data_IF_277082101772
#
_entry.id   IF_277082101772
#
_cell.length_a   1.000
_cell.length_b   1.000
_cell.length_c   1.000
_cell.angle_alpha   90.00
_cell.angle_beta   90.00
_cell.angle_gamma   90.00
#
_symmetry.space_group_name_H-M   'P 1'
#
loop_
_entity.id
_entity.type
_entity.pdbx_description
1 polymer ?
#
# COMPACT_ATOMS: atom_id res chain seq x y z
N UNK A 1 -28.43 25.28 -24.97
CA UNK A 1 -26.91 24.95 -24.80
C UNK A 1 -25.92 25.44 -24.67
N UNK A 2 -25.15 25.26 -23.55
CA UNK A 2 -24.06 25.94 -23.25
C UNK A 2 -22.84 25.56 -24.16
N UNK A 3 -22.08 26.74 -24.79
CA UNK A 3 -20.99 26.07 -25.43
C UNK A 3 -19.55 26.90 -25.18
N UNK A 4 -18.59 26.15 -24.73
CA UNK A 4 -17.29 26.91 -24.80
C UNK A 4 -16.76 27.86 -25.62
N UNK A 5 -15.56 28.97 -25.54
CA UNK A 5 -15.28 29.75 -26.49
C UNK A 5 -14.77 28.82 -27.56
N UNK A 6 -14.02 27.86 -27.46
CA UNK A 6 -13.43 26.99 -28.79
C UNK A 6 -15.29 26.36 -29.47
N UNK A 7 -16.62 26.22 -29.46
CA UNK A 7 -17.71 25.85 -29.95
C UNK A 7 -17.95 24.37 -29.59
N UNK A 8 -17.44 24.05 -28.30
CA UNK A 8 -17.87 22.84 -27.83
C UNK A 8 -19.25 22.80 -27.04
N UNK A 9 -20.15 21.58 -27.39
CA UNK A 9 -21.11 21.27 -26.14
C UNK A 9 -20.83 21.13 -24.73
N UNK A 10 -20.67 22.20 -23.85
CA UNK A 10 -20.99 21.68 -22.39
C UNK A 10 -22.38 20.99 -21.79
N UNK A 11 -21.73 19.60 -21.37
CA UNK A 11 -22.56 18.83 -20.59
C UNK A 11 -23.27 19.14 -19.41
N UNK A 12 -22.14 19.62 -18.26
CA UNK A 12 -22.72 20.16 -17.06
C UNK A 12 -21.45 21.29 -16.27
N UNK A 13 -21.11 21.90 -15.89
CA UNK A 13 -20.52 23.07 -15.23
C UNK A 13 -20.45 22.55 -13.52
N UNK A 14 -19.55 21.99 -12.94
CA UNK A 14 -19.64 22.07 -11.58
C UNK A 14 -18.75 22.93 -10.60
N UNK A 15 -18.86 23.73 -9.66
CA UNK A 15 -17.95 24.26 -8.75
C UNK A 15 -16.97 23.18 -8.39
N UNK A 16 -16.15 23.44 -8.15
CA UNK A 16 -14.98 22.74 -7.55
C UNK A 16 -14.86 23.02 -5.91
N UNK A 17 -15.75 22.31 -5.27
CA UNK A 17 -15.58 22.58 -3.95
C UNK A 17 -15.57 21.15 -2.74
N UNK A 18 -15.75 21.48 -1.67
CA UNK A 18 -15.50 20.33 -0.95
C UNK A 18 -14.64 19.34 -0.87
N UNK A 19 -14.67 18.29 -0.74
CA UNK A 19 -13.93 16.95 -0.52
C UNK A 19 -13.14 16.98 -1.90
N UNK A 20 -13.83 17.11 -3.23
CA UNK A 20 -12.97 17.32 -4.51
C UNK A 20 -12.16 18.49 -4.59
N UNK A 21 -12.22 19.33 -4.05
CA UNK A 21 -11.43 20.84 -3.90
C UNK A 21 -10.21 20.38 -2.86
N UNK A 22 -10.34 19.67 -1.64
CA UNK A 22 -9.48 19.27 -0.69
C UNK A 22 -8.44 18.16 -1.54
N UNK A 23 -9.07 17.60 -2.11
CA UNK A 23 -8.27 16.33 -3.13
C UNK A 23 -7.33 16.73 -3.96
N UNK A 24 -7.55 18.04 -4.57
CA UNK A 24 -7.01 18.63 -5.88
C UNK A 24 -6.06 19.23 -5.16
N UNK A 25 -6.00 20.45 -4.13
CA UNK A 25 -5.37 20.86 -3.62
C UNK A 25 -4.40 20.18 -2.96
N UNK A 26 -4.73 18.70 -2.56
CA UNK A 26 -3.41 17.82 -1.78
C UNK A 26 -2.70 17.31 -2.88
N UNK A 27 -3.18 16.64 -3.42
CA UNK A 27 -2.61 16.04 -4.65
C UNK A 27 -1.54 17.33 -5.74
N UNK A 28 -2.30 18.16 -6.14
CA UNK A 28 -1.41 19.44 -6.81
C UNK A 28 -0.35 19.70 -5.38
N UNK A 29 -0.04 19.99 -4.14
CA UNK A 29 0.95 19.95 -3.47
C UNK A 29 2.02 19.02 -3.88
N UNK A 30 1.36 17.75 -3.34
CA UNK A 30 2.22 16.42 -3.21
C UNK A 30 3.13 16.50 -4.81
N UNK A 31 2.24 16.60 -5.64
CA UNK A 31 2.95 16.47 -6.95
C UNK A 31 4.27 17.77 -7.23
N UNK A 32 4.08 18.93 -6.80
CA UNK A 32 5.21 19.91 -7.07
C UNK A 32 6.18 20.00 -6.17
N UNK A 33 5.65 20.19 -4.63
CA UNK A 33 6.46 19.65 -3.70
C UNK A 33 7.26 19.01 -3.30
N UNK A 34 7.09 17.22 -3.63
CA UNK A 34 7.86 16.43 -3.73
C UNK A 34 8.34 15.67 -4.94
N UNK A 35 9.71 15.76 -5.36
CA UNK A 35 10.02 15.35 -6.42
C UNK A 35 9.83 13.37 -6.23
N UNK A 36 8.71 13.59 -6.97
CA UNK A 36 8.59 12.23 -6.89
C UNK A 36 9.17 11.44 -8.17
N UNK A 37 10.11 10.23 -7.39
CA UNK A 37 10.85 8.53 -8.12
C UNK A 37 9.75 7.69 -7.69
N UNK A 38 9.32 6.57 -9.21
CA UNK A 38 8.68 5.40 -8.51
C UNK A 38 9.08 4.64 -9.36
N UNK A 39 10.05 3.24 -9.10
CA UNK A 39 10.05 1.85 -8.82
C UNK A 39 9.13 1.15 -8.96
N UNK A 40 9.27 0.11 -10.12
CA UNK A 40 8.72 -1.19 -9.90
C UNK A 40 9.10 -2.24 -9.92
N UNK A 41 8.49 -3.32 -9.63
CA UNK A 41 8.67 -4.51 -9.80
C UNK A 41 7.49 -5.69 -9.91
N UNK A 42 7.86 -6.80 -10.96
CA UNK A 42 6.90 -7.98 -11.14
C UNK A 42 7.16 -9.13 -9.88
N UNK A 43 6.93 -9.56 -8.73
CA UNK A 43 6.81 -10.65 -8.02
C UNK A 43 6.13 -11.49 -8.15
N UNK A 44 6.72 -13.21 -7.74
CA UNK A 44 5.54 -13.70 -7.37
C UNK A 44 5.05 -14.39 -6.04
N UNK A 45 3.92 -14.25 -6.40
CA UNK A 45 3.12 -14.75 -5.00
C UNK A 45 2.51 -15.75 -4.55
N UNK A 46 3.07 -16.95 -5.16
CA UNK A 46 2.37 -18.07 -4.82
C UNK A 46 2.42 -18.49 -3.66
N UNK A 47 3.50 -18.44 -3.20
CA UNK A 47 3.65 -18.71 -1.39
C UNK A 47 2.80 -18.10 -0.80
N UNK A 48 2.46 -16.85 -1.13
CA UNK A 48 1.60 -16.10 -0.28
C UNK A 48 -0.12 -16.72 -0.49
N UNK A 49 -0.27 -17.09 -1.85
CA UNK A 49 -1.20 -17.45 -2.29
C UNK A 49 -1.81 -19.08 -1.31
N UNK A 50 -0.59 -19.71 -1.28
CA UNK A 50 -0.60 -21.02 -0.35
C UNK A 50 -0.80 -20.51 0.93
N UNK A 51 0.31 -19.93 1.49
CA UNK A 51 0.31 -19.32 2.78
C UNK A 51 -1.43 -19.15 3.17
N UNK A 52 -1.60 -18.18 2.77
CA UNK A 52 -3.79 -17.36 2.63
C UNK A 52 -4.39 -19.09 3.03
N UNK A 53 -4.17 -19.52 1.96
CA UNK A 53 -5.21 -20.64 2.13
C UNK A 53 -4.66 -22.03 3.35
N UNK A 54 -3.35 -21.73 3.72
CA UNK A 54 -2.88 -23.09 4.78
C UNK A 54 -3.54 -22.24 6.30
N UNK A 55 -3.69 -20.54 6.30
CA UNK A 55 -3.86 -20.00 7.83
C UNK A 55 -5.58 -20.76 7.64
N UNK A 56 -6.29 -20.29 6.07
CA UNK A 56 -7.58 -21.24 6.80
C UNK A 56 -7.90 -22.08 6.77
N UNK A 57 -7.07 -23.02 6.10
CA UNK A 57 -7.71 -24.85 6.65
C UNK A 57 -6.50 -25.43 7.72
N UNK A 58 -5.96 -25.08 8.05
CA UNK A 58 -4.84 -25.54 9.24
C UNK A 58 -5.57 -24.54 10.71
N UNK A 59 -5.36 -23.13 10.46
CA UNK A 59 -5.61 -22.36 11.43
C UNK A 59 -7.45 -21.48 12.06
N UNK A 60 -8.08 -21.64 10.87
CA UNK A 60 -9.40 -21.28 10.67
C UNK A 60 -9.22 -19.71 10.48
N UNK A 61 -8.00 -19.12 10.13
CA UNK A 61 -7.93 -17.81 10.21
C UNK A 61 -7.96 -17.07 8.42
N UNK A 62 -9.24 -16.52 8.40
CA UNK A 62 -9.58 -16.31 6.99
C UNK A 62 -8.97 -14.44 6.90
N UNK A 63 -8.00 -14.25 6.34
CA UNK A 63 -7.85 -13.18 5.70
C UNK A 63 -7.95 -12.62 3.96
N UNK A 64 -7.56 -11.43 3.62
CA UNK A 64 -7.85 -11.20 2.35
C UNK A 64 -6.49 -10.81 1.96
N UNK A 65 -6.16 -11.21 0.53
CA UNK A 65 -4.99 -10.69 0.21
C UNK A 65 -4.05 -9.17 0.49
N UNK A 66 -5.20 -8.11 0.31
CA UNK A 66 -4.70 -6.59 1.21
C UNK A 66 -4.39 -6.73 2.42
N UNK A 67 -4.79 -7.66 3.36
CA UNK A 67 -4.49 -7.69 4.73
C UNK A 67 -2.50 -8.66 4.56
N UNK A 68 -2.45 -9.26 3.67
CA UNK A 68 -1.15 -9.97 3.91
C UNK A 68 -0.05 -8.74 3.27
N UNK A 69 -0.13 -8.37 2.28
CA UNK A 69 0.36 -7.10 1.53
C UNK A 69 0.57 -5.89 2.29
N UNK A 70 -0.58 -5.66 3.69
CA UNK A 70 -0.22 -4.35 4.59
C UNK A 70 0.63 -5.14 5.51
N UNK A 71 0.55 -6.42 6.11
CA UNK A 71 1.65 -7.20 6.90
C UNK A 71 3.39 -6.98 6.30
N UNK A 72 3.08 -7.48 4.51
CA UNK A 72 4.58 -7.46 3.84
C UNK A 72 4.88 -6.02 4.25
N UNK A 73 4.33 -5.36 3.53
CA UNK A 73 4.94 -4.13 3.63
C UNK A 73 5.52 -3.48 5.11
N UNK A 74 4.60 -3.52 6.57
CA UNK A 74 4.85 -3.54 7.25
C UNK A 74 6.46 -4.35 8.15
N UNK A 75 6.66 -5.23 7.59
CA UNK A 75 7.94 -5.98 7.52
C UNK A 75 9.05 -5.30 6.45
N UNK A 76 8.76 -4.83 5.66
CA UNK A 76 9.73 -4.39 4.32
C UNK A 76 10.52 -3.03 5.18
N UNK A 77 9.06 -2.36 5.22
CA UNK A 77 9.46 -1.32 6.21
C UNK A 77 10.60 -1.16 7.30
N UNK A 78 10.29 -2.16 7.96
CA UNK A 78 10.88 -2.50 9.17
C UNK A 78 12.32 -2.72 8.76
N UNK A 79 12.31 -3.46 7.49
CA UNK A 79 13.70 -3.44 7.42
C UNK A 79 14.33 -2.02 6.44
N UNK A 80 13.63 -1.37 6.32
CA UNK A 80 14.09 -0.17 5.42
C UNK A 80 13.61 0.70 5.95
N UNK A 81 13.74 1.53 7.14
CA UNK A 81 13.61 2.42 7.85
C UNK A 81 13.79 3.44 7.61
N UNK A 82 14.44 3.91 6.60
CA UNK A 82 15.16 5.20 5.64
C UNK A 82 13.66 5.87 4.91
N UNK A 83 13.01 4.84 4.73
CA UNK A 83 11.33 4.89 4.10
C UNK A 83 10.42 5.26 5.22
N UNK A 84 10.58 4.95 6.39
CA UNK A 84 9.66 5.42 7.54
C UNK A 84 9.82 6.75 8.10
N UNK A 85 9.21 8.19 6.76
CA UNK A 85 10.02 9.24 7.37
C UNK A 85 9.17 10.09 6.44
N UNK A 86 9.40 11.55 6.66
CA UNK A 86 8.47 12.68 6.47
C UNK A 86 9.88 13.58 6.30
N UNK A 87 9.33 14.47 4.87
CA UNK A 87 9.89 15.71 4.82
C UNK A 87 9.11 16.53 4.55
N UNK A 88 9.64 17.67 5.64
CA UNK A 88 8.65 19.04 6.35
C UNK A 88 9.50 20.00 6.37
N UNK A 89 8.78 21.15 5.11
CA UNK A 89 9.92 21.95 5.34
C UNK A 89 11.32 21.63 4.79
N UNK A 90 11.86 22.00 5.99
CA UNK A 90 13.47 22.11 5.61
C UNK A 90 14.00 20.52 6.76
N UNK A 91 12.94 19.54 7.20
CA UNK A 91 13.40 18.98 8.35
C UNK A 91 13.05 17.64 7.37
N UNK A 92 14.09 16.58 7.85
CA UNK A 92 13.77 14.94 8.06
C UNK A 92 13.13 14.47 8.65
N UNK A 93 11.81 13.77 8.88
CA UNK A 93 11.63 13.30 10.65
C UNK A 93 11.30 12.04 10.18
N UNK A 94 12.58 10.93 10.64
CA UNK A 94 12.45 9.44 10.65
C UNK A 94 11.66 9.00 11.93
N UNK A 95 10.83 8.17 11.54
CA UNK A 95 9.97 7.59 12.66
C UNK A 95 10.51 6.06 12.93
N UNK A 96 10.40 5.95 14.21
CA UNK A 96 10.32 4.54 15.27
C UNK A 96 8.99 3.60 14.60
N UNK A 97 7.99 4.30 15.50
CA UNK A 97 6.65 3.73 14.93
C UNK A 97 6.58 3.70 12.76
N UNK A 98 5.80 2.27 13.27
CA UNK A 98 5.78 1.76 11.51
C UNK A 98 4.28 2.06 11.85
N UNK A 99 3.44 3.23 11.14
CA UNK A 99 2.24 3.23 11.15
C UNK A 99 1.98 3.31 9.54
N UNK A 100 0.95 2.12 9.12
CA UNK A 100 0.48 2.44 8.05
C UNK A 100 -0.77 2.93 7.67
N UNK A 101 -0.59 4.19 6.09
CA UNK A 101 -1.72 4.98 6.27
C UNK A 101 -2.17 3.67 4.66
N UNK A 102 -3.58 2.86 5.00
CA UNK A 102 -4.33 2.01 3.74
C UNK A 102 -5.50 2.76 3.19
N UNK A 103 -5.01 2.90 1.98
CA UNK A 103 -5.88 3.55 1.08
C UNK A 103 -6.81 2.73 0.74
N UNK A 104 -8.10 3.18 0.61
CA UNK A 104 -9.42 2.22 0.75
C UNK A 104 -10.57 3.40 0.01
N UNK A 105 -11.50 3.01 -0.64
CA UNK A 105 -12.80 4.16 -1.32
C UNK A 105 -14.06 3.44 -0.77
N UNK A 106 -14.67 4.31 0.13
CA UNK A 106 -15.67 3.86 1.07
C UNK A 106 -16.66 4.88 0.68
N UNK A 107 -17.47 4.48 -0.06
CA UNK A 107 -18.77 5.16 -0.62
C UNK A 107 -18.78 6.48 -1.75
N UNK A 108 -17.77 6.17 -2.46
CA UNK A 108 -17.12 6.51 -3.53
C UNK A 108 -16.28 8.31 -2.78
N UNK A 109 -15.32 8.22 -1.85
CA UNK A 109 -14.63 8.42 -1.21
C UNK A 109 -13.26 7.71 -0.31
N UNK A 110 -12.40 8.78 -1.38
CA UNK A 110 -10.85 8.15 -0.74
C UNK A 110 -10.59 8.50 1.11
N UNK A 111 -10.34 7.23 1.51
CA UNK A 111 -10.10 7.69 2.96
C UNK A 111 -8.81 6.85 3.13
N UNK A 112 -8.04 7.34 4.23
CA UNK A 112 -6.71 6.53 4.63
C UNK A 112 -6.33 6.59 6.00
N UNK A 113 -7.54 5.00 6.48
CA UNK A 113 -7.28 4.87 7.84
C UNK A 113 -5.39 4.31 8.14
N UNK A 114 -5.46 4.93 9.30
CA UNK A 114 -4.01 3.93 10.10
C UNK A 114 -3.99 3.14 10.87
N UNK A 115 -3.32 2.36 10.26
CA UNK A 115 -2.69 0.70 11.63
C UNK A 115 -1.92 1.30 11.85
N UNK A 116 -1.91 1.55 13.45
CA UNK A 116 -0.55 2.00 13.96
C UNK A 116 0.29 0.50 14.84
N UNK A 117 1.41 0.90 14.73
CA UNK A 117 2.44 -0.05 15.12
C UNK A 117 1.73 -1.70 14.27
N UNK A 118 2.19 -1.86 12.88
CA UNK A 118 1.96 -2.80 11.81
C UNK A 118 2.61 -3.80 11.95
N UNK A 119 4.14 -3.24 12.20
CA UNK A 119 5.75 -3.88 12.85
C UNK A 119 5.07 -4.85 14.06
N UNK A 120 4.27 -4.88 14.72
CA UNK A 120 4.34 -5.33 16.16
C UNK A 120 2.94 -6.14 15.98
N UNK A 121 2.35 -6.35 14.98
CA UNK A 121 0.98 -7.09 15.15
C UNK A 121 1.19 -8.41 13.98
N UNK A 122 0.54 -9.35 14.51
CA UNK A 122 0.80 -10.44 13.31
C UNK A 122 -0.54 -10.45 11.83
N UNK A 123 -1.12 -10.87 11.16
CA UNK A 123 -1.67 -11.01 10.39
C UNK A 123 -3.06 -11.34 10.34
N UNK A 124 -3.37 -12.11 11.86
CA UNK A 124 -4.63 -11.82 12.41
C UNK A 124 -4.92 -10.64 12.77
N UNK A 125 -4.04 -10.31 13.87
CA UNK A 125 -4.54 -8.56 13.97
C UNK A 125 -4.55 -7.28 13.27
N UNK A 126 -4.15 -7.99 12.57
CA UNK A 126 -3.84 -6.48 10.69
C UNK A 126 -5.01 -7.01 10.33
N UNK A 127 -5.71 -8.17 10.06
CA UNK A 127 -7.02 -8.67 9.27
C UNK A 127 -8.11 -7.99 9.86
N UNK A 128 -8.21 -8.23 11.43
CA UNK A 128 -9.34 -8.25 12.26
C UNK A 128 -9.63 -6.47 12.75
N UNK A 129 -8.48 -5.58 12.91
CA UNK A 129 -8.19 -3.89 12.77
C UNK A 129 -8.91 -3.44 11.48
N UNK A 130 -8.30 -3.96 10.49
CA UNK A 130 -8.81 -3.46 8.79
C UNK A 130 -10.25 -3.46 8.62
N UNK A 131 -10.54 -5.23 8.98
CA UNK A 131 -12.28 -4.94 9.09
C UNK A 131 -12.90 -4.41 9.98
N UNK A 132 -12.66 -4.25 10.81
CA UNK A 132 -13.48 -3.54 11.91
C UNK A 132 -13.27 -1.69 11.51
N UNK A 133 -12.35 -1.43 11.13
CA UNK A 133 -11.83 -0.21 10.20
C UNK A 133 -12.79 0.13 9.53
N UNK A 134 -12.74 -0.95 8.29
CA UNK A 134 -13.72 -0.90 7.22
C UNK A 134 -15.37 -0.86 7.54
N UNK A 135 -15.82 -1.20 8.60
CA UNK A 135 -16.32 -1.65 8.76
C UNK A 135 -17.63 -0.09 9.55
N UNK A 136 -16.41 0.01 10.65
CA UNK A 136 -16.86 1.60 11.15
C UNK A 136 -17.01 2.70 9.54
N UNK A 137 -16.06 2.94 8.92
CA UNK A 137 -15.95 3.93 8.18
C UNK A 137 -17.56 3.76 7.20
N UNK A 138 -17.55 2.23 6.69
CA UNK A 138 -18.89 2.17 6.22
C UNK A 138 -20.24 2.69 6.86
N UNK A 139 -20.00 2.66 7.94
CA UNK A 139 -21.60 2.94 8.88
C UNK A 139 -20.94 4.38 8.95
N UNK A 140 -20.25 5.57 8.50
CA UNK A 140 -20.28 6.64 9.11
C UNK A 140 -19.66 7.07 10.69
N UNK A 141 -18.65 6.01 11.06
CA UNK A 141 -18.11 6.03 12.90
C UNK A 141 -16.98 6.18 12.57
N UNK A 142 -16.60 8.02 11.87
CA UNK A 142 -15.06 8.12 11.60
C UNK A 142 -14.51 8.87 13.19
N UNK A 143 -15.19 8.85 13.89
CA UNK A 143 -14.63 8.75 15.29
C UNK A 143 -13.65 7.93 15.96
N UNK A 144 -14.23 6.80 15.51
CA UNK A 144 -14.05 5.46 15.77
C UNK A 144 -12.24 4.86 14.71
N UNK A 145 -12.47 5.67 13.99
CA UNK A 145 -11.40 5.43 13.01
C UNK A 145 -9.95 6.64 12.91
N UNK A 146 -8.59 6.00 12.97
CA UNK A 146 -7.54 6.34 13.11
C UNK A 146 -7.25 6.83 11.67
N UNK A 147 -7.34 8.30 11.16
CA UNK A 147 -6.95 8.87 9.73
C UNK A 147 -5.78 9.50 9.81
N UNK A 148 -5.23 9.47 10.82
CA UNK A 148 -3.80 10.61 11.13
C UNK A 148 -3.04 9.78 11.52
N UNK A 149 -1.54 9.95 11.10
CA UNK A 149 -0.33 9.51 12.11
C UNK A 149 -0.11 8.56 11.31
N UNK A 150 -0.14 8.12 9.81
CA UNK A 150 0.65 7.40 9.16
C UNK A 150 2.35 8.11 8.83
N UNK A 151 3.12 6.85 8.69
CA UNK A 151 4.14 7.13 8.20
C UNK A 151 5.09 6.49 6.87
N UNK A 152 4.11 5.64 6.43
CA UNK A 152 4.08 4.89 5.20
C UNK A 152 3.10 4.41 4.67
N UNK A 153 2.83 4.87 3.37
CA UNK A 153 1.31 4.76 2.87
C UNK A 153 1.44 3.32 2.25
N UNK A 154 -0.13 2.76 1.75
CA UNK A 154 0.22 1.23 1.39
C UNK A 154 -1.56 1.82 0.10
N UNK A 155 -1.61 1.86 -0.89
CA UNK A 155 -2.33 1.65 -2.05
C UNK A 155 -2.80 0.34 -2.87
N UNK A 156 -3.63 -0.14 -2.22
CA UNK A 156 -4.22 -1.37 -2.92
C UNK A 156 -5.39 -1.26 -4.24
N UNK A 157 -5.15 -1.87 -5.43
CA UNK A 157 -6.03 -1.97 -6.42
C UNK A 157 -5.79 -3.32 -7.21
N UNK A 158 -5.63 -4.57 -6.34
CA UNK A 158 -5.79 -6.04 -6.53
C UNK A 158 -6.77 -5.96 -7.16
N UNK A 159 -8.09 -5.69 -6.48
CA UNK A 159 -9.38 -6.00 -7.01
C UNK A 159 -9.57 -5.47 -7.94
N UNK A 160 -8.83 -4.54 -9.03
CA UNK A 160 -9.19 -3.48 -10.12
C UNK A 160 -8.12 -4.38 -11.39
N UNK A 161 -8.86 -4.14 -12.47
CA UNK A 161 -8.39 -4.30 -13.42
C UNK A 161 -6.63 -3.33 -14.28
N UNK A 162 -5.47 -3.20 -13.01
CA UNK A 162 -4.97 -2.70 -13.22
C UNK A 162 -3.47 -3.65 -12.92
N UNK A 163 -3.03 -3.45 -14.32
CA UNK A 163 -1.59 -3.91 -14.17
C UNK A 163 -0.46 -3.52 -13.71
N UNK A 164 -0.35 -2.10 -13.59
CA UNK A 164 0.80 -1.51 -12.68
C UNK A 164 0.20 -0.31 -12.67
N UNK A 165 0.71 0.31 -11.41
CA UNK A 165 0.35 1.76 -10.89
C UNK A 165 1.42 2.70 -10.35
N UNK A 166 1.29 4.18 -10.69
CA UNK A 166 2.35 5.10 -9.91
C UNK A 166 1.42 5.90 -8.54
N UNK A 167 1.23 5.04 -7.62
CA UNK A 167 0.50 6.06 -6.74
C UNK A 167 1.27 7.40 -6.33
N UNK A 168 0.38 8.48 -6.14
CA UNK A 168 1.16 9.87 -5.58
C UNK A 168 1.51 9.53 -4.33
N UNK A 169 2.32 10.41 -3.48
CA UNK A 169 2.94 10.18 -2.53
C UNK A 169 1.52 11.27 -1.54
N UNK A 170 0.83 10.59 -0.36
CA UNK A 170 0.12 11.38 0.57
C UNK A 170 1.02 11.71 1.47
N UNK A 171 1.42 13.36 1.87
CA UNK A 171 2.22 14.06 2.51
C UNK A 171 1.23 13.65 3.63
N UNK A 172 1.75 13.73 5.17
CA UNK A 172 3.11 13.74 5.02
C UNK A 172 3.98 12.48 5.12
N UNK A 173 3.51 11.40 5.07
CA UNK A 173 4.11 10.46 4.47
C UNK A 173 5.30 10.27 3.62
N UNK A 174 6.49 10.05 3.50
CA UNK A 174 7.88 10.11 2.32
C UNK A 174 7.57 9.02 1.03
N UNK A 175 6.93 7.93 1.57
CA UNK A 175 7.21 7.26 0.61
C UNK A 175 5.57 6.30 0.42
N UNK A 176 5.01 5.30 -0.51
CA UNK A 176 3.85 4.96 -0.82
C UNK A 176 4.14 3.57 -1.68
N UNK A 177 3.42 2.89 -1.06
CA UNK A 177 3.37 1.23 -1.96
C UNK A 177 2.56 1.13 -2.79
N UNK A 178 2.55 0.99 -4.06
CA UNK A 178 1.41 0.60 -5.11
C UNK A 178 0.92 -0.91 -4.99
N UNK A 179 -0.01 -1.41 -5.32
CA UNK A 179 -0.45 -3.01 -5.19
C UNK A 179 -1.67 -3.16 -6.23
N UNK A 180 -0.83 -3.79 -7.63
CA UNK A 180 -1.31 -4.05 -8.64
C UNK A 180 -2.10 -5.09 -8.70
N UNK A 181 -3.32 -5.74 -9.78
CA UNK A 181 -4.17 -7.37 -9.50
C UNK A 181 -3.04 -8.10 -9.64
N UNK A 182 -2.86 -9.60 -9.16
CA UNK A 182 -2.87 -10.36 -9.36
C UNK A 182 -2.75 -11.18 -10.66
N UNK A 183 -2.08 -11.37 -11.43
CA UNK A 183 -2.40 -12.50 -12.82
C UNK A 183 -1.74 -13.65 -12.45
N UNK A 184 -2.27 -14.79 -13.21
CA UNK A 184 -1.29 -16.24 -13.76
C UNK A 184 -0.78 -15.60 -15.11
N UNK A 185 0.45 -15.95 -15.11
CA UNK A 185 1.40 -15.85 -16.17
C UNK A 185 1.93 -17.07 -16.45
N UNK A 186 2.64 -17.18 -17.72
CA UNK A 186 3.72 -18.82 -18.08
C UNK A 186 4.48 -17.65 -17.96
N UNK A 187 5.89 -18.06 -16.86
CA UNK A 187 7.17 -18.31 -16.49
C UNK A 187 7.99 -19.18 -16.98
N UNK A 188 9.41 -18.97 -17.13
CA UNK A 188 10.30 -19.87 -17.33
C UNK A 188 10.86 -20.43 -16.02
N UNK A 189 10.75 -21.54 -15.57
CA UNK A 189 11.70 -22.15 -14.25
C UNK A 189 13.00 -22.08 -14.32
N UNK A 190 13.64 -22.71 -13.14
CA UNK A 190 15.30 -23.17 -14.03
C UNK A 190 15.48 -23.92 -14.63
N UNK A 191 14.62 -24.98 -15.75
CA UNK A 191 15.29 -25.48 -16.21
C UNK A 191 14.30 -25.33 -17.91
N UNK A 192 14.04 -23.63 -18.04
CA UNK A 192 13.93 -23.37 -18.96
C UNK A 192 12.10 -23.46 -19.66
N UNK A 193 11.86 -24.72 -18.67
CA UNK A 193 10.08 -24.97 -19.03
C UNK A 193 9.16 -23.70 -18.62
N UNK A 194 7.79 -23.90 -19.69
CA UNK A 194 7.40 -22.55 -19.60
C UNK A 194 5.95 -23.31 -18.13
N UNK A 195 5.96 -22.57 -17.24
CA UNK A 195 5.36 -23.19 -15.89
C UNK A 195 4.13 -21.67 -15.81
N UNK A 196 3.22 -21.68 -15.53
CA UNK A 196 2.35 -21.12 -14.91
C UNK A 196 2.93 -20.47 -13.03
N UNK A 197 2.89 -19.39 -12.91
CA UNK A 197 2.96 -18.35 -11.85
C UNK A 197 1.98 -17.22 -11.79
N UNK A 198 1.85 -17.09 -10.18
CA UNK A 198 0.99 -16.23 -9.92
C UNK A 198 1.95 -14.89 -9.57
N UNK A 199 1.69 -13.56 -10.71
CA UNK A 199 2.50 -12.58 -10.06
C UNK A 199 1.89 -11.38 -9.85
N UNK A 200 2.18 -10.28 -9.37
CA UNK A 200 1.57 -9.24 -8.97
C UNK A 200 2.92 -7.99 -8.67
N UNK A 201 1.97 -6.54 -9.69
CA UNK A 201 3.14 -5.88 -9.52
C UNK A 201 3.20 -4.71 -8.34
N UNK A 202 4.31 -4.51 -8.12
CA UNK A 202 4.17 -3.78 -6.83
C UNK A 202 4.96 -2.58 -7.43
N UNK A 203 4.30 -1.37 -6.90
CA UNK A 203 5.29 0.28 -6.92
C UNK A 203 5.21 0.90 -5.74
N UNK A 204 6.84 1.23 -5.35
CA UNK A 204 6.99 2.07 -4.27
C UNK A 204 7.20 3.54 -5.39
N UNK A 205 6.82 4.84 -4.70
CA UNK A 205 6.61 5.79 -5.00
C UNK A 205 7.82 6.79 -3.87
N UNK A 206 8.58 7.63 -3.56
CA UNK A 206 9.49 8.15 -3.03
C UNK A 206 9.28 9.01 -2.89
N UNK A 207 9.98 10.22 -2.28
CA UNK A 207 10.11 11.52 -2.05
C UNK A 207 11.59 11.58 -2.74
N UNK A 208 11.88 12.07 -3.37
CA UNK A 208 13.60 12.43 -3.99
C UNK A 208 14.46 13.02 -3.43
N UNK A 209 13.33 14.12 -2.19
CA UNK A 209 13.93 14.90 -1.61
C UNK A 209 14.62 13.59 0.25
N UNK A 210 13.99 13.14 -0.05
CA UNK A 210 14.32 12.14 1.95
C UNK A 210 15.22 10.71 1.23
N UNK A 211 15.31 10.21 -0.10
CA UNK A 211 15.21 9.16 -0.28
C UNK A 211 16.15 8.76 -1.51
N UNK A 212 16.37 7.42 -2.44
CA UNK A 212 16.96 7.61 -3.95
C UNK A 212 16.86 6.66 -4.06
N UNK A 213 17.19 5.78 -5.29
CA UNK A 213 16.90 4.49 -5.73
C UNK A 213 17.36 3.54 -5.50
N UNK A 214 18.44 3.46 -4.16
CA UNK A 214 18.81 2.42 -3.39
C UNK A 214 18.28 1.93 -2.79
N UNK A 215 17.39 2.78 -1.48
CA UNK A 215 16.18 2.41 -0.90
C UNK A 215 15.24 1.44 -1.42
N UNK A 216 14.44 1.80 -2.99
CA UNK A 216 13.53 1.34 -3.62
C UNK A 216 14.59 -0.22 -4.16
N UNK A 217 15.41 -0.04 -4.07
CA UNK A 217 15.67 -1.54 -4.33
C UNK A 217 16.10 -2.53 -3.41
N UNK A 218 16.35 -2.07 -2.11
CA UNK A 218 16.45 -2.61 -1.04
C UNK A 218 15.01 -2.79 -0.36
N UNK A 219 14.09 -2.09 -0.48
CA UNK A 219 12.99 -2.44 -0.29
C UNK A 219 12.28 -3.83 -0.92
N UNK A 220 12.58 -3.71 -2.15
CA UNK A 220 11.65 -5.13 -3.13
C UNK A 220 12.31 -5.96 -2.35
N UNK A 221 13.88 -5.78 -2.63
CA UNK A 221 14.35 -7.26 -2.08
C UNK A 221 13.99 -7.66 -0.96
N UNK A 222 13.73 -6.78 0.53
CA UNK A 222 13.02 -6.70 0.86
C UNK A 222 11.46 -7.55 0.75
N UNK A 223 10.41 -7.20 0.07
CA UNK A 223 9.30 -7.40 -0.27
C UNK A 223 9.63 -8.86 -0.89
N UNK A 224 10.31 -8.92 -1.77
CA UNK A 224 10.61 -10.43 -2.57
C UNK A 224 10.85 -11.27 -1.32
N UNK A 225 11.69 -11.30 -0.38
CA UNK A 225 12.48 -11.96 0.68
C UNK A 225 10.95 -12.57 1.54
N UNK A 226 10.28 -11.41 1.85
CA UNK A 226 9.00 -12.08 2.68
C UNK A 226 7.98 -12.45 1.99
N UNK A 227 7.79 -12.15 0.83
CA UNK A 227 6.80 -13.08 -0.09
C UNK A 227 6.83 -13.73 -0.24
N UNK A 228 8.18 -14.34 -0.72
CA UNK A 228 9.00 -16.31 -0.80
C UNK A 228 8.61 -17.10 0.96
N UNK A 229 9.08 -16.43 2.07
CA UNK A 229 8.81 -16.90 3.46
C UNK A 229 7.64 -16.31 4.19
N UNK A 230 6.31 -16.34 3.28
CA UNK A 230 5.08 -15.90 4.34
C UNK A 230 4.64 -16.12 5.84
N UNK A 231 5.26 -17.43 6.19
CA UNK A 231 5.15 -17.97 7.54
C UNK A 231 6.45 -17.80 8.61
N UNK A 232 7.14 -17.21 8.23
CA UNK A 232 8.55 -16.79 8.88
C UNK A 232 8.00 -15.25 9.23
N UNK A 233 7.74 -14.26 8.41
CA UNK A 233 7.38 -13.09 8.32
C UNK A 233 6.35 -12.58 8.75
N UNK A 234 5.71 -13.03 8.20
CA UNK A 234 3.96 -12.66 8.41
C UNK A 234 2.87 -13.24 9.38
N UNK A 235 3.18 -14.58 9.92
CA UNK A 235 2.42 -14.67 11.08
C UNK A 235 2.88 -14.82 11.95
N UNK A 236 4.34 -14.10 12.59
CA UNK A 236 4.81 -13.78 13.87
C UNK A 236 4.78 -12.36 13.92
N UNK A 237 5.05 -11.86 15.29
CA UNK A 237 4.76 -10.41 15.64
C UNK A 237 6.52 -10.33 15.81
N UNK A 238 6.77 -9.34 15.42
CA UNK A 238 8.17 -8.88 15.60
C UNK A 238 8.92 -9.36 16.88
N UNK A 239 10.04 -9.91 16.72
CA UNK A 239 10.97 -10.74 17.23
C UNK A 239 10.56 -11.97 18.13
N UNK A 240 9.49 -12.70 17.53
CA UNK A 240 9.51 -13.73 17.81
C UNK A 240 9.28 -14.86 16.56
N UNK A 241 9.95 -14.37 15.41
CA UNK A 241 10.07 -15.41 14.61
C UNK A 241 11.30 -16.16 14.45
N UNK A 242 12.32 -15.94 15.83
CA UNK A 242 13.18 -16.51 16.46
C UNK A 242 13.24 -17.64 16.48
N UNK A 243 12.25 -17.88 17.43
CA UNK A 243 11.99 -19.37 18.27
C UNK A 243 11.18 -20.22 17.61
N UNK A 244 10.96 -20.53 16.10
CA UNK A 244 10.25 -21.79 16.08
C UNK A 244 11.21 -22.51 14.97
#
# INVERSE_FOLDING_TARGET
>A
VERDEAGRLIREIKPLEGIRKTIAERMTFSKHEYPQGTGQVLLNVDKVMQFRKELLEKKGIKVSFGDLYVKAAACAVEENMALNASRQKEKLIYYDDINLSVMATINGFLMEPVVEHADQKDIEEISAELKKTYENLRKGKLMKVKLEGGTFAVSNLGSALIDSQQPFISPPEGAIMGISRNRRVPVFDENDNVVPANMTSFALTIDHGLCDGTEVVNFFASLNKILQDPWKYMYHKRGQAEEA
#
